data_IF_062544208212
#
_entry.id   IF_062544208212
#
_cell.length_a   1.000
_cell.length_b   1.000
_cell.length_c   1.000
_cell.angle_alpha   90.00
_cell.angle_beta   90.00
_cell.angle_gamma   90.00
#
_symmetry.space_group_name_H-M   'P 1'
#
loop_
_entity.id
_entity.type
_entity.pdbx_description
1 polymer ?
#
# COMPACT_ATOMS: atom_id res chain seq x y z
N UNK A 1 -48.22 -5.14 34.29
CA UNK A 1 -48.32 -3.93 34.48
C UNK A 1 -46.56 -3.66 34.70
N UNK A 2 -45.11 -3.16 34.71
CA UNK A 2 -44.17 -2.80 35.58
C UNK A 2 -43.23 -4.15 35.78
N UNK A 3 -42.21 -4.39 34.75
CA UNK A 3 -41.04 -3.08 34.23
C UNK A 3 -39.61 -2.83 35.80
N UNK A 4 -38.66 -3.39 36.09
CA UNK A 4 -37.47 -3.26 34.81
C UNK A 4 -36.44 -4.31 35.33
N UNK A 5 -35.53 -4.46 34.25
CA UNK A 5 -34.09 -5.47 33.81
C UNK A 5 -33.14 -4.64 34.81
N UNK A 6 -32.45 -5.56 35.85
CA UNK A 6 -30.85 -5.53 36.74
C UNK A 6 -29.85 -4.59 35.39
N UNK A 7 -29.87 -3.52 35.93
CA UNK A 7 -28.43 -2.71 34.89
C UNK A 7 -27.36 -3.23 35.16
N UNK A 8 -26.43 -3.73 34.21
CA UNK A 8 -24.98 -3.79 34.32
C UNK A 8 -24.86 -2.38 34.50
N UNK A 9 -23.94 -1.78 34.98
CA UNK A 9 -23.56 -0.47 35.59
C UNK A 9 -21.97 -0.57 34.39
N UNK A 10 -21.86 -0.34 33.37
CA UNK A 10 -20.92 -0.42 32.64
C UNK A 10 -19.95 1.00 33.29
N UNK A 11 -18.28 0.52 33.80
CA UNK A 11 -17.84 1.94 34.37
C UNK A 11 -16.58 2.47 33.12
N UNK A 12 -17.44 3.83 32.99
CA UNK A 12 -17.09 4.67 31.84
C UNK A 12 -15.64 4.99 31.19
N UNK A 13 -15.26 4.55 32.72
CA UNK A 13 -13.39 4.57 32.96
C UNK A 13 -12.76 3.95 31.88
N UNK A 14 -13.19 2.45 31.78
CA UNK A 14 -12.62 1.36 30.99
C UNK A 14 -12.49 1.44 29.19
N UNK A 15 -13.67 2.52 28.79
CA UNK A 15 -13.95 2.73 27.56
C UNK A 15 -12.67 3.76 27.52
N UNK A 16 -12.65 4.93 28.05
CA UNK A 16 -12.12 5.68 27.73
C UNK A 16 -10.07 5.43 28.17
N UNK A 17 -10.07 4.21 28.72
CA UNK A 17 -8.52 3.70 28.70
C UNK A 17 -8.45 3.29 27.13
N UNK A 18 -9.23 2.08 26.95
CA UNK A 18 -9.24 1.69 25.33
C UNK A 18 -8.99 2.25 24.25
N UNK A 19 -9.88 3.39 24.33
CA UNK A 19 -10.22 4.36 23.70
C UNK A 19 -8.26 5.47 23.19
N UNK A 20 -8.27 5.83 24.52
CA UNK A 20 -6.44 6.39 24.70
C UNK A 20 -5.35 5.35 23.89
N UNK A 21 -5.66 3.96 24.41
CA UNK A 21 -4.37 3.30 23.80
C UNK A 21 -4.15 2.79 22.55
N UNK A 22 -5.89 2.84 21.98
CA UNK A 22 -5.74 2.62 20.64
C UNK A 22 -5.13 3.98 19.45
N UNK A 23 -5.35 4.95 19.97
CA UNK A 23 -5.14 6.92 19.31
C UNK A 23 -3.80 6.82 19.68
N UNK A 24 -3.06 6.38 20.36
CA UNK A 24 -1.73 6.97 20.52
C UNK A 24 -0.04 5.93 19.39
N UNK A 25 -0.56 5.13 18.70
CA UNK A 25 0.42 4.65 17.73
C UNK A 25 0.77 5.08 16.83
N UNK A 26 -0.36 5.76 16.05
CA UNK A 26 0.15 6.48 14.75
C UNK A 26 1.04 7.47 15.06
N UNK A 27 1.51 8.11 16.17
CA UNK A 27 2.12 9.97 16.31
C UNK A 27 2.94 9.41 16.68
N UNK A 28 3.62 8.24 16.63
CA UNK A 28 4.91 7.22 17.14
C UNK A 28 6.25 7.41 15.82
N UNK A 29 5.72 7.42 14.43
CA UNK A 29 6.39 7.00 13.72
C UNK A 29 6.25 8.33 12.24
N UNK A 30 7.15 8.50 11.83
CA UNK A 30 7.59 9.20 10.29
C UNK A 30 7.20 8.61 9.21
N UNK A 31 6.57 8.49 8.12
CA UNK A 31 6.32 7.82 6.91
C UNK A 31 7.16 8.49 5.64
N UNK A 32 8.12 8.50 5.22
CA UNK A 32 8.74 9.55 4.27
C UNK A 32 8.49 8.04 2.30
N UNK A 33 7.51 7.94 1.49
CA UNK A 33 8.24 7.93 0.22
C UNK A 33 8.36 8.68 -0.39
N UNK A 34 9.92 8.40 -0.43
CA UNK A 34 10.93 9.38 -1.15
C UNK A 34 10.99 9.04 -2.83
N UNK A 35 11.44 8.31 -2.85
CA UNK A 35 11.27 8.10 -4.36
C UNK A 35 10.43 6.35 -4.58
N UNK A 36 9.86 6.94 -6.27
CA UNK A 36 9.36 5.77 -6.75
C UNK A 36 10.16 5.10 -8.20
N UNK A 37 10.33 3.96 -8.52
CA UNK A 37 10.84 2.88 -9.60
C UNK A 37 10.30 2.39 -10.11
N UNK A 38 10.05 1.83 -11.72
CA UNK A 38 9.49 0.57 -11.84
C UNK A 38 10.54 0.13 -12.89
N UNK A 39 10.67 -1.35 -13.30
CA UNK A 39 11.14 -2.08 -13.73
C UNK A 39 10.05 -2.53 -14.88
N UNK A 40 10.47 -2.59 -16.22
CA UNK A 40 10.34 -3.34 -17.46
C UNK A 40 10.69 -4.97 -17.49
N UNK A 41 9.87 -5.75 -16.83
CA UNK A 41 9.36 -7.16 -16.84
C UNK A 41 9.21 -8.08 -17.65
N UNK A 42 8.38 -7.10 -18.45
CA UNK A 42 7.97 -8.21 -19.51
C UNK A 42 7.30 -7.04 -20.84
N UNK A 43 8.25 -7.32 -21.31
CA UNK A 43 8.41 -6.01 -22.69
C UNK A 43 7.27 -6.54 -23.65
N UNK A 44 6.66 -8.27 -23.62
CA UNK A 44 5.96 -8.56 -24.32
C UNK A 44 4.52 -8.72 -24.16
N UNK A 45 4.56 -8.00 -22.43
CA UNK A 45 2.95 -7.23 -21.87
C UNK A 45 2.95 -5.81 -22.45
N UNK A 46 3.89 -5.02 -22.08
CA UNK A 46 3.22 -3.47 -21.77
C UNK A 46 5.26 -2.73 -22.18
N UNK A 47 4.92 -1.36 -22.35
CA UNK A 47 6.17 -1.19 -22.27
C UNK A 47 5.94 0.48 -22.24
N UNK A 48 7.01 1.41 -22.30
CA UNK A 48 6.39 3.14 -21.92
C UNK A 48 6.42 3.02 -19.98
N UNK A 49 7.24 2.35 -19.58
CA UNK A 49 7.14 2.44 -18.02
C UNK A 49 7.61 3.35 -17.65
N UNK A 50 7.01 4.56 -17.40
CA UNK A 50 7.49 6.24 -16.45
C UNK A 50 7.13 5.87 -14.95
N UNK A 51 8.03 6.49 -14.11
CA UNK A 51 7.60 6.57 -12.71
C UNK A 51 8.46 7.91 -12.64
N UNK A 52 7.74 8.77 -11.77
CA UNK A 52 8.72 9.75 -11.33
C UNK A 52 7.80 10.62 -10.14
N UNK A 53 8.55 11.12 -9.36
CA UNK A 53 8.65 11.56 -7.89
C UNK A 53 8.62 13.16 -7.99
N UNK A 54 7.79 13.52 -7.49
CA UNK A 54 7.22 15.38 -7.37
C UNK A 54 7.28 15.45 -5.84
N UNK A 55 7.99 16.39 -5.56
CA UNK A 55 8.29 17.26 -4.37
C UNK A 55 7.06 18.27 -4.43
N UNK A 56 6.34 17.46 -3.30
CA UNK A 56 5.19 18.78 -2.71
C UNK A 56 5.71 19.77 -1.98
N UNK A 57 5.85 19.40 -0.61
CA UNK A 57 6.76 20.21 0.27
C UNK A 57 8.27 19.36 0.40
N UNK A 58 8.34 19.80 2.06
CA UNK A 58 9.59 19.23 2.39
C UNK A 58 9.57 17.91 2.81
N UNK A 59 8.37 17.36 3.00
CA UNK A 59 7.98 15.99 3.81
C UNK A 59 7.02 15.24 3.19
N UNK A 60 6.22 15.73 2.18
CA UNK A 60 5.44 15.09 1.42
C UNK A 60 5.89 14.92 -0.04
N UNK A 61 5.85 13.87 -0.84
CA UNK A 61 6.35 13.27 -1.88
C UNK A 61 4.94 12.92 -3.16
N UNK A 62 4.99 13.85 -3.70
CA UNK A 62 3.75 12.81 -4.96
C UNK A 62 4.28 11.94 -6.04
N UNK A 63 3.84 10.54 -6.31
CA UNK A 63 4.35 10.18 -7.62
C UNK A 63 3.66 9.39 -8.53
N UNK A 64 3.89 9.58 -9.62
CA UNK A 64 3.33 9.40 -10.76
C UNK A 64 3.72 7.99 -11.52
N UNK A 65 3.11 6.99 -11.94
CA UNK A 65 3.27 5.85 -12.39
C UNK A 65 2.23 5.70 -13.94
N UNK A 66 2.96 5.43 -14.74
CA UNK A 66 2.10 4.87 -16.12
C UNK A 66 3.05 4.22 -16.79
N UNK A 67 2.05 2.81 -17.33
CA UNK A 67 2.19 1.94 -17.85
C UNK A 67 1.32 1.45 -19.13
N UNK A 68 1.90 1.35 -20.26
CA UNK A 68 1.29 1.00 -21.46
C UNK A 68 1.14 -0.03 -21.74
N UNK A 69 0.04 -1.12 -21.39
CA UNK A 69 0.12 -2.28 -22.08
C UNK A 69 0.27 -1.85 -23.75
N UNK A 70 0.69 -3.17 -24.14
CA UNK A 70 0.46 -3.59 -26.03
C UNK A 70 -0.41 -3.35 -26.43
N UNK A 71 -0.95 -3.19 -27.27
CA UNK A 71 -2.70 -3.38 -28.49
C UNK A 71 -3.18 -4.21 -27.92
N UNK A 72 -2.79 -5.81 -27.92
CA UNK A 72 -3.82 -7.51 -27.68
C UNK A 72 -3.42 -7.45 -26.25
N UNK A 73 -3.00 -7.22 -25.77
CA UNK A 73 -2.83 -7.26 -24.41
C UNK A 73 -3.89 -7.27 -22.90
N UNK A 74 -4.49 -8.33 -22.81
CA UNK A 74 -5.70 -8.07 -21.42
C UNK A 74 -5.32 -8.70 -20.43
N UNK A 75 -5.69 -7.43 -19.27
CA UNK A 75 -5.47 -7.95 -18.04
C UNK A 75 -6.85 -8.69 -17.30
N UNK A 76 -6.97 -9.69 -17.37
CA UNK A 76 -7.96 -10.70 -16.72
C UNK A 76 -8.40 -10.97 -15.46
N UNK A 77 -7.13 -11.16 -15.05
CA UNK A 77 -7.28 -11.46 -13.76
C UNK A 77 -5.13 -11.48 -13.29
N UNK A 78 -5.83 -10.06 -12.79
CA UNK A 78 -4.70 -9.58 -11.59
C UNK A 78 -4.39 -10.33 -10.78
N UNK A 79 -3.24 -10.60 -10.66
CA UNK A 79 -2.32 -10.78 -9.12
C UNK A 79 -1.10 -9.71 -8.62
N UNK A 80 -1.70 -8.86 -7.91
CA UNK A 80 -1.05 -8.23 -7.19
C UNK A 80 0.01 -8.68 -5.60
N UNK A 81 1.45 -8.56 -5.95
CA UNK A 81 2.25 -9.31 -5.16
C UNK A 81 2.99 -8.01 -3.97
N UNK A 82 2.42 -7.72 -3.09
CA UNK A 82 2.97 -6.39 -2.35
C UNK A 82 4.43 -7.89 -1.47
N UNK A 83 5.89 -7.04 -1.45
CA UNK A 83 6.88 -7.18 -0.28
C UNK A 83 7.36 -6.31 0.08
N UNK A 84 7.81 -5.92 1.82
CA UNK A 84 8.68 -5.23 2.69
C UNK A 84 9.71 -5.72 2.02
N UNK A 85 10.81 -5.55 1.76
CA UNK A 85 12.00 -5.45 1.96
C UNK A 85 13.03 -4.19 2.90
N UNK A 86 13.58 -4.46 3.92
CA UNK A 86 14.40 -3.61 4.77
C UNK A 86 15.60 -3.34 3.83
N UNK A 87 16.53 -2.43 3.96
CA UNK A 87 17.85 -2.19 3.87
C UNK A 87 19.14 -2.31 5.05
N UNK A 88 19.62 -3.51 4.70
CA UNK A 88 20.23 -4.20 5.61
C UNK A 88 21.85 -4.47 4.60
N UNK A 89 23.08 -3.70 5.65
CA UNK A 89 24.24 -3.65 5.09
C UNK A 89 24.62 -3.20 3.44
N UNK A 90 23.35 -2.14 2.62
CA UNK A 90 23.23 -1.75 2.01
C UNK A 90 22.67 -2.65 0.96
N UNK A 91 22.05 -4.03 0.97
CA UNK A 91 21.40 -4.74 0.52
C UNK A 91 19.78 -4.47 0.86
N UNK A 92 19.18 -4.52 -0.19
CA UNK A 92 17.46 -5.21 0.66
C UNK A 92 17.05 -6.62 0.48
N UNK A 93 16.88 -6.58 1.47
CA UNK A 93 16.86 -8.36 2.15
C UNK A 93 15.27 -8.07 2.67
N UNK A 94 14.62 -9.24 2.38
CA UNK A 94 12.88 -8.99 2.93
C UNK A 94 13.09 -9.49 3.93
N UNK A 95 12.11 -8.94 4.71
CA UNK A 95 12.30 -8.85 6.19
C UNK A 95 10.90 -8.97 6.96
N UNK A 96 9.77 -8.95 6.56
CA UNK A 96 8.66 -8.74 7.39
C UNK A 96 7.26 -9.36 6.51
N UNK A 97 7.17 -9.30 5.49
CA UNK A 97 5.54 -9.75 4.43
C UNK A 97 6.50 -9.94 3.10
N UNK A 98 5.41 -10.68 2.49
CA UNK A 98 5.04 -10.62 1.05
C UNK A 98 3.25 -11.49 0.99
N UNK A 99 3.08 -10.60 0.36
CA UNK A 99 1.51 -11.09 0.42
C UNK A 99 1.02 -10.92 -0.91
N UNK A 100 0.45 -11.83 -1.69
CA UNK A 100 -0.31 -12.17 -3.17
C UNK A 100 -1.66 -12.10 -3.09
N UNK A 101 -1.95 -11.19 -3.62
CA UNK A 101 -3.90 -11.13 -3.65
C UNK A 101 -4.37 -11.01 -5.04
N UNK A 102 -5.31 -12.12 -5.63
CA UNK A 102 -6.24 -11.49 -6.43
C UNK A 102 -6.94 -10.39 -6.63
N UNK A 103 -6.45 -9.31 -7.16
CA UNK A 103 -7.06 -7.81 -7.38
C UNK A 103 -8.67 -7.72 -7.97
N UNK A 104 -8.87 -8.93 -9.12
CA UNK A 104 -10.08 -8.93 -9.97
C UNK A 104 -10.64 -9.53 -8.82
N UNK A 105 -10.83 -10.55 -8.56
CA UNK A 105 -11.76 -11.30 -7.51
C UNK A 105 -12.14 -10.44 -6.31
N UNK A 106 -11.23 -9.48 -5.85
CA UNK A 106 -11.22 -8.68 -4.92
C UNK A 106 -12.28 -7.37 -5.65
N UNK A 107 -12.55 -6.90 -6.90
CA UNK A 107 -13.03 -6.02 -7.21
C UNK A 107 -14.85 -6.14 -7.56
N UNK A 108 -14.81 -7.47 -7.97
CA UNK A 108 -16.06 -8.03 -8.16
C UNK A 108 -16.31 -8.68 -7.08
N UNK A 109 -16.05 -8.77 -5.88
CA UNK A 109 -16.55 -8.60 -3.78
C UNK A 109 -16.52 -10.10 -4.11
N UNK A 110 -15.71 -10.85 -4.88
CA UNK A 110 -15.93 -12.64 -4.05
C UNK A 110 -14.76 -12.99 -3.43
N UNK A 111 -13.47 -11.45 -3.19
CA UNK A 111 -12.65 -12.16 -2.04
C UNK A 111 -12.68 -10.54 -1.60
N UNK A 112 -12.66 -11.08 -0.27
CA UNK A 112 -11.86 -9.66 1.00
C UNK A 112 -10.33 -9.98 1.38
N UNK A 113 -9.89 -8.74 0.70
CA UNK A 113 -8.88 -8.42 0.74
C UNK A 113 -8.50 -7.33 2.16
N UNK A 114 -7.75 -6.89 3.47
CA UNK A 114 -7.61 -5.92 3.73
C UNK A 114 -6.95 -4.86 3.72
N UNK A 115 -5.71 -5.50 2.74
CA UNK A 115 -4.60 -4.66 2.10
C UNK A 115 -5.32 -3.96 0.89
N UNK A 116 -5.83 -4.90 0.22
CA UNK A 116 -6.56 -3.78 -1.05
C UNK A 116 -8.10 -2.88 -0.13
N UNK A 117 -8.43 -3.51 0.33
CA UNK A 117 -9.56 -2.64 0.65
C UNK A 117 -9.22 -0.89 1.51
N UNK A 118 -7.59 -1.38 2.02
CA UNK A 118 -7.17 -0.21 2.84
C UNK A 118 -6.61 1.10 1.46
N UNK A 119 -5.92 0.29 0.97
CA UNK A 119 -6.03 1.16 -0.72
C UNK A 119 -6.57 1.57 -1.67
N UNK A 120 -7.58 0.23 -2.33
CA UNK A 120 -8.34 0.81 -2.97
C UNK A 120 -9.05 2.38 -3.39
N UNK A 121 -9.84 2.83 -2.01
CA UNK A 121 -10.34 4.43 -1.89
C UNK A 121 -9.42 5.59 -2.61
N UNK A 122 -8.16 5.07 -2.37
CA UNK A 122 -6.87 5.71 -2.51
C UNK A 122 -6.16 5.96 -4.30
N UNK A 123 -6.31 4.64 -4.27
CA UNK A 123 -5.93 4.14 -5.97
C UNK A 123 -7.15 4.80 -7.06
N UNK A 124 -8.17 4.56 -6.81
CA UNK A 124 -9.27 5.10 -7.57
C UNK A 124 -9.32 6.47 -7.72
N UNK A 125 -8.93 7.22 -6.50
CA UNK A 125 -9.08 8.77 -6.75
C UNK A 125 -7.59 9.78 -7.68
N UNK A 126 -6.67 8.51 -7.78
CA UNK A 126 -5.11 8.86 -8.58
C UNK A 126 -4.86 8.39 -9.45
N UNK A 127 -6.09 7.38 -9.98
CA UNK A 127 -5.79 6.77 -11.13
C UNK A 127 -6.45 6.44 -11.87
N UNK A 128 -6.72 6.36 -13.09
CA UNK A 128 -8.04 5.35 -14.37
C UNK A 128 -7.99 3.99 -14.16
N UNK A 129 -7.73 3.59 -13.00
CA UNK A 129 -8.60 2.49 -12.52
C UNK A 129 -9.37 2.20 -12.38
N UNK A 130 -10.88 1.41 -12.86
CA UNK A 130 -11.93 1.06 -12.96
C UNK A 130 -12.85 0.35 -11.72
N UNK A 131 -13.52 0.43 -11.29
CA UNK A 131 -14.03 -0.99 -9.96
C UNK A 131 -14.34 -2.44 -10.51
N UNK A 132 -13.72 -2.44 -11.94
CA UNK A 132 -13.78 -3.77 -12.77
C UNK A 132 -12.59 -4.32 -13.85
N UNK A 133 -12.38 -5.13 -13.57
CA UNK A 133 -11.43 -5.91 -15.18
C UNK A 133 -12.47 -6.34 -16.07
N UNK A 134 -12.29 -6.07 -17.39
CA UNK A 134 -10.87 -6.05 -17.84
C UNK A 134 -10.04 -4.91 -17.77
N UNK A 135 -8.70 -4.84 -17.45
CA UNK A 135 -7.86 -3.39 -18.25
C UNK A 135 -7.29 -4.01 -19.50
N UNK A 136 -6.75 -2.96 -20.18
CA UNK A 136 -6.30 -2.91 -21.54
C UNK A 136 -5.78 -1.12 -21.76
N UNK A 137 -4.65 -1.10 -22.80
CA UNK A 137 -4.20 0.73 -23.06
C UNK A 137 -3.25 1.14 -21.75
N UNK A 138 -3.79 2.26 -21.35
CA UNK A 138 -2.59 2.77 -20.88
C UNK A 138 -3.27 2.79 -18.87
N UNK A 139 -2.32 2.36 -18.20
CA UNK A 139 -2.88 2.61 -16.85
C UNK A 139 -1.80 3.42 -15.88
N UNK A 140 -2.38 4.50 -15.73
CA UNK A 140 -2.06 5.55 -14.88
C UNK A 140 -2.51 6.04 -13.32
N UNK A 141 -1.22 5.91 -12.89
CA UNK A 141 -1.49 6.70 -11.29
C UNK A 141 -0.63 7.70 -11.10
N UNK A 142 -1.74 8.79 -11.16
CA UNK A 142 -1.08 10.50 -10.88
C UNK A 142 -1.58 11.02 -8.96
N UNK A 143 -0.15 11.88 -8.67
CA UNK A 143 0.31 12.79 -7.68
C UNK A 143 -0.78 11.66 -6.19
N UNK A 144 -0.05 10.30 -6.28
CA UNK A 144 0.18 9.44 -5.56
C UNK A 144 0.85 10.06 -3.82
N UNK A 145 0.51 10.15 -3.33
CA UNK A 145 1.13 10.70 -2.11
C UNK A 145 0.57 9.62 -0.76
N UNK A 146 1.35 8.65 -0.34
CA UNK A 146 1.95 8.24 0.79
C UNK A 146 1.16 8.89 1.95
N UNK A 147 0.15 8.95 2.89
CA UNK A 147 -0.67 8.75 3.88
C UNK A 147 -0.26 7.96 5.14
N UNK A 148 -0.33 8.55 6.71
CA UNK A 148 0.35 7.74 7.48
C UNK A 148 -0.55 6.68 8.02
N UNK A 149 -1.62 6.81 7.36
CA UNK A 149 -3.14 6.09 7.85
C UNK A 149 -3.39 4.93 7.23
N UNK A 150 -2.93 4.95 5.69
CA UNK A 150 -2.58 3.63 4.71
C UNK A 150 -1.93 2.43 5.12
N UNK A 151 -0.65 3.20 6.45
CA UNK A 151 0.74 1.79 6.57
C UNK A 151 0.36 1.27 7.72
N UNK A 152 0.69 -0.15 7.96
CA UNK A 152 0.55 -0.76 8.80
C UNK A 152 1.26 -0.51 10.15
N UNK A 153 0.48 -0.20 11.54
CA UNK A 153 0.82 0.22 12.51
C UNK A 153 2.21 0.08 13.21
N UNK A 154 3.17 -1.01 12.65
CA UNK A 154 4.22 -1.35 13.35
C UNK A 154 5.47 -2.01 11.62
N UNK A 155 5.42 -0.72 11.30
CA UNK A 155 6.50 -0.84 9.85
C UNK A 155 7.74 -0.71 10.77
N UNK A 156 8.88 -1.20 10.62
CA UNK A 156 10.00 -1.30 11.43
C UNK A 156 10.90 -0.47 10.85
N UNK A 157 12.00 0.91 11.95
CA UNK A 157 12.68 1.64 12.06
C UNK A 157 13.41 1.42 10.73
N UNK A 158 13.93 2.39 9.67
CA UNK A 158 15.18 2.57 8.98
C UNK A 158 14.96 3.03 7.03
N UNK A 159 15.47 2.28 6.17
CA UNK A 159 15.16 2.40 4.84
C UNK A 159 14.80 0.94 4.35
N UNK A 160 13.82 1.04 3.43
CA UNK A 160 13.16 -0.17 3.15
C UNK A 160 12.58 0.07 1.93
N UNK A 161 11.87 -0.79 0.95
CA UNK A 161 11.41 -0.93 -0.50
C UNK A 161 10.04 -1.45 -0.51
N UNK A 162 9.18 -1.00 -0.87
CA UNK A 162 8.12 -1.69 -1.06
C UNK A 162 7.94 -1.95 -2.39
N UNK A 163 8.01 -3.37 -2.73
CA UNK A 163 7.30 -3.92 -4.15
C UNK A 163 6.29 -4.10 -4.15
N UNK A 164 5.75 -3.70 -5.50
CA UNK A 164 4.05 -4.20 -5.83
C UNK A 164 4.42 -4.70 -7.06
N UNK A 165 4.37 -5.95 -7.53
CA UNK A 165 4.68 -6.77 -8.56
C UNK A 165 3.38 -7.24 -9.10
N UNK A 166 2.94 -6.61 -10.24
CA UNK A 166 1.78 -7.12 -10.51
C UNK A 166 2.25 -8.22 -12.02
N UNK A 167 1.19 -9.03 -11.43
CA UNK A 167 1.00 -10.55 -12.61
C UNK A 167 -0.39 -10.46 -13.32
N UNK A 168 -0.18 -11.48 -14.69
CA UNK A 168 -1.41 -11.34 -15.04
C UNK A 168 -1.63 -12.84 -15.71
N UNK A 169 -2.99 -13.33 -15.86
CA UNK A 169 -3.37 -15.05 -16.50
C UNK A 169 -3.35 -16.05 -15.11
N UNK A 170 -3.73 -17.07 -15.31
CA UNK A 170 -3.29 -18.21 -14.51
C UNK A 170 -1.95 -18.69 -14.63
N UNK A 171 -0.93 -18.23 -15.15
CA UNK A 171 0.47 -18.72 -14.90
C UNK A 171 1.02 -17.44 -14.13
N UNK A 172 0.50 -16.31 -13.85
CA UNK A 172 0.76 -15.52 -13.32
C UNK A 172 1.99 -14.92 -13.87
N UNK A 173 1.99 -14.61 -14.90
CA UNK A 173 2.88 -13.70 -15.92
C UNK A 173 3.66 -12.13 -15.56
N UNK A 174 4.18 -11.71 -15.17
CA UNK A 174 4.98 -10.99 -14.70
C UNK A 174 4.99 -9.82 -15.85
N UNK A 175 3.58 -8.60 -15.33
CA UNK A 175 3.77 -7.45 -16.15
C UNK A 175 4.23 -6.14 -16.07
N UNK A 176 4.46 -5.92 -14.01
CA UNK A 176 5.25 -5.12 -13.77
C UNK A 176 5.55 -4.52 -12.47
N UNK A 177 6.60 -4.34 -11.77
CA UNK A 177 7.22 -3.91 -11.03
C UNK A 177 7.32 -2.77 -10.56
N UNK A 178 6.77 -2.28 -9.11
CA UNK A 178 6.67 -0.71 -8.88
C UNK A 178 7.33 -0.77 -7.44
N UNK A 179 8.45 0.13 -7.28
CA UNK A 179 9.64 -0.06 -6.38
C UNK A 179 9.59 1.60 -5.80
N UNK A 180 8.55 1.24 -4.44
CA UNK A 180 8.74 2.66 -3.36
C UNK A 180 9.76 2.18 -2.66
N UNK A 181 10.62 3.80 -2.54
CA UNK A 181 11.83 3.54 -1.55
C UNK A 181 11.31 4.80 -0.52
N UNK A 182 11.00 3.91 1.08
CA UNK A 182 10.79 4.14 2.47
C UNK A 182 11.50 4.77 2.94
N UNK A 183 11.24 5.28 4.02
CA UNK A 183 12.21 5.86 5.04
C UNK A 183 11.03 5.98 6.13
N UNK A 184 11.31 4.94 7.36
CA UNK A 184 10.62 4.98 8.49
C UNK A 184 11.44 5.51 9.43
N UNK A 185 10.68 6.54 10.52
CA UNK A 185 11.77 7.53 11.89
C UNK A 185 10.83 7.25 13.10
N UNK A 186 11.12 6.91 13.84
CA UNK A 186 10.55 7.41 14.92
C UNK A 186 10.11 8.96 15.31
N UNK A 187 9.02 9.62 15.53
CA UNK A 187 8.79 10.58 15.43
C UNK A 187 8.65 10.87 17.47
N UNK A 188 9.80 11.70 17.76
CA UNK A 188 9.77 12.39 19.04
C UNK A 188 10.43 11.12 19.74
N UNK A 189 10.73 10.01 19.97
CA UNK A 189 11.47 9.64 21.39
C UNK A 189 13.18 9.61 21.13
N UNK A 190 13.63 10.39 22.38
CA UNK A 190 15.30 10.32 22.07
C UNK A 190 15.79 8.92 21.97
N UNK A 191 16.60 8.46 20.96
CA UNK A 191 17.51 7.50 21.54
C UNK A 191 17.76 7.00 22.55
N UNK A 192 16.75 5.74 23.12
CA UNK A 192 17.63 5.15 24.43
C UNK A 192 18.64 4.55 23.85
N UNK A 193 19.34 4.56 23.41
CA UNK A 193 21.00 3.87 23.56
C UNK A 193 20.87 3.17 24.46
N UNK A 194 20.71 1.72 24.52
CA UNK A 194 21.23 1.05 25.92
C UNK A 194 22.45 0.52 25.26
#
# INVERSE_FOLDING_TARGET
MGKVISGRVFNGSFLLFVFAYSCRAKDLYSFNAYRVSCDQVSPKLAHNYTCSTRSLNRTVKAHTIRITLLPNVILNNIYVRISYNQRINNAYRRSIGDYEDDFCRFLNGTVKSPLIKILWPYLKKTSNLRDQCPYSGVINITDLVFGEEYLPPALPEGQARLDIHVRNGPQRVSVANVKFFIEVKPKGAAKLDF
#
